data_IF_992020232052
#
_entry.id   IF_992020232052
#
_cell.length_a   1.000
_cell.length_b   1.000
_cell.length_c   1.000
_cell.angle_alpha   90.00
_cell.angle_beta   90.00
_cell.angle_gamma   90.00
#
_symmetry.space_group_name_H-M   'P 1'
#
loop_
_entity.id
_entity.type
_entity.pdbx_description
1 polymer ?
#
# COMPACT_ATOMS: atom_id res chain seq x y z
N UNK A 1 7.69 67.91 31.62
CA UNK A 1 7.60 67.64 30.14
C UNK A 1 8.33 66.27 29.44
N UNK A 2 8.08 65.08 29.78
CA UNK A 2 8.07 63.90 29.66
C UNK A 2 7.35 62.92 28.62
N UNK A 3 8.04 62.63 27.43
CA UNK A 3 7.40 61.98 25.96
C UNK A 3 8.07 60.69 26.74
N UNK A 4 7.35 59.89 27.24
CA UNK A 4 7.25 58.36 27.27
C UNK A 4 7.24 58.25 25.56
N UNK A 5 8.58 56.93 25.02
CA UNK A 5 8.37 56.63 23.56
C UNK A 5 7.68 54.95 23.85
N UNK A 6 6.49 54.78 23.23
CA UNK A 6 5.90 53.89 23.07
C UNK A 6 7.36 52.35 22.38
N UNK A 7 7.73 51.37 22.91
CA UNK A 7 8.48 50.88 22.27
C UNK A 7 7.33 49.46 21.97
N UNK A 8 6.66 49.13 20.54
CA UNK A 8 6.19 48.46 19.85
C UNK A 8 6.88 47.51 19.74
N UNK A 9 6.50 46.06 20.68
CA UNK A 9 6.71 44.56 21.12
C UNK A 9 6.41 43.84 19.35
N UNK A 10 7.36 43.30 18.36
CA UNK A 10 7.41 42.83 17.43
C UNK A 10 7.21 41.54 17.80
N UNK A 11 5.58 40.38 17.60
CA UNK A 11 5.65 39.54 17.81
C UNK A 11 5.92 38.56 17.32
N UNK A 12 6.68 37.71 17.62
CA UNK A 12 7.36 37.12 16.69
C UNK A 12 6.47 35.84 16.17
N UNK A 13 5.82 35.65 15.15
CA UNK A 13 4.62 34.18 14.69
C UNK A 13 5.38 33.13 14.76
N UNK A 14 4.92 32.03 16.10
CA UNK A 14 5.21 30.71 15.50
C UNK A 14 5.63 30.03 14.28
N UNK A 15 5.93 29.06 14.04
CA UNK A 15 6.18 28.51 12.66
C UNK A 15 4.44 27.78 12.79
N UNK A 16 3.92 27.49 11.60
CA UNK A 16 2.69 26.92 10.79
C UNK A 16 2.91 25.49 10.78
N UNK A 17 2.37 24.04 11.50
CA UNK A 17 2.84 22.72 11.42
C UNK A 17 2.57 22.37 9.98
N UNK A 18 3.71 21.69 9.47
CA UNK A 18 3.36 21.19 8.26
C UNK A 18 2.43 20.70 7.67
N UNK A 19 2.10 20.81 6.64
CA UNK A 19 0.95 20.90 5.27
C UNK A 19 0.74 19.19 5.55
N UNK A 20 -0.48 18.68 5.37
CA UNK A 20 -1.02 17.35 5.44
C UNK A 20 0.15 16.88 3.83
N UNK A 21 0.17 15.44 3.84
CA UNK A 21 0.45 15.19 2.22
C UNK A 21 -0.82 15.31 1.61
N UNK A 22 -0.47 16.07 0.56
CA UNK A 22 -1.47 16.12 -0.51
C UNK A 22 -2.38 14.65 -0.90
N UNK A 23 -3.49 14.47 -1.55
CA UNK A 23 -4.03 13.41 -1.82
C UNK A 23 -3.83 14.09 -2.90
N UNK A 24 -3.26 12.30 -4.06
CA UNK A 24 -3.01 12.51 -5.06
C UNK A 24 -3.95 13.01 -6.02
N UNK A 25 -3.82 14.28 -6.88
CA UNK A 25 -4.79 15.17 -7.34
C UNK A 25 -4.63 13.99 -8.81
N UNK A 26 -6.02 13.59 -8.29
CA UNK A 26 -6.62 12.74 -9.74
C UNK A 26 -6.76 13.79 -11.16
N UNK A 27 -5.59 12.95 -12.26
CA UNK A 27 -5.48 13.01 -13.46
C UNK A 27 -6.91 12.44 -13.80
N UNK A 28 -7.66 13.08 -14.93
CA UNK A 28 -8.98 12.87 -15.17
C UNK A 28 -8.60 12.07 -16.79
N UNK A 29 -8.06 10.96 -16.56
CA UNK A 29 -8.05 9.94 -18.81
C UNK A 29 -9.13 9.69 -17.89
N UNK A 30 -10.10 9.25 -18.69
CA UNK A 30 -11.08 8.52 -18.89
C UNK A 30 -10.85 6.92 -18.83
N UNK A 31 -11.21 7.02 -17.29
CA UNK A 31 -11.39 5.38 -17.04
C UNK A 31 -11.54 5.29 -15.49
N UNK A 32 -12.53 4.45 -15.35
CA UNK A 32 -13.17 4.66 -13.70
C UNK A 32 -11.84 4.34 -12.85
N UNK A 33 -11.48 4.95 -11.88
CA UNK A 33 -10.37 4.31 -11.02
C UNK A 33 -11.14 2.81 -10.07
N UNK A 34 -10.55 1.93 -10.09
CA UNK A 34 -10.83 0.71 -9.64
C UNK A 34 -9.73 0.75 -8.36
N UNK A 35 -10.65 0.67 -6.96
CA UNK A 35 -10.07 0.16 -5.89
C UNK A 35 -10.00 -1.49 -5.35
N UNK A 36 -8.82 -2.21 -5.26
CA UNK A 36 -8.67 -3.26 -4.85
C UNK A 36 -8.90 -3.45 -3.34
N UNK A 37 -8.48 -2.60 -2.80
CA UNK A 37 -8.28 -2.63 -1.12
C UNK A 37 -8.27 -1.43 -0.73
N UNK A 38 -8.72 -1.17 0.64
CA UNK A 38 -8.86 -0.23 1.29
C UNK A 38 -8.37 -0.61 2.67
N UNK A 39 -7.82 0.02 3.60
CA UNK A 39 -7.82 -0.38 5.32
C UNK A 39 -8.68 0.00 5.90
N UNK A 40 -10.14 0.96 5.16
CA UNK A 40 -11.13 1.20 5.91
C UNK A 40 -11.59 -0.03 5.74
N UNK A 41 -11.84 -0.39 4.48
CA UNK A 41 -12.91 -1.84 4.46
C UNK A 41 -12.83 -2.99 5.81
N UNK A 42 -10.88 -3.11 6.18
CA UNK A 42 -11.09 -4.04 7.24
C UNK A 42 -11.41 -3.58 8.38
N UNK A 43 -11.05 -2.43 8.79
CA UNK A 43 -11.50 -1.81 10.21
C UNK A 43 -12.98 -1.91 10.31
N UNK A 44 -14.13 -1.84 8.92
CA UNK A 44 -15.30 -1.87 9.26
C UNK A 44 -16.35 -2.73 9.12
N UNK A 45 -15.09 -4.13 9.21
CA UNK A 45 -15.80 -6.18 9.00
C UNK A 45 -15.57 -6.04 10.39
N UNK A 46 -15.73 -7.18 11.20
CA UNK A 46 -15.30 -7.93 12.13
C UNK A 46 -13.84 -7.60 12.73
N UNK A 47 -13.98 -6.89 13.42
CA UNK A 47 -12.20 -6.25 13.54
C UNK A 47 -12.13 -6.84 15.16
N UNK A 48 -10.94 -7.84 15.15
CA UNK A 48 -10.79 -8.26 16.15
C UNK A 48 -10.54 -7.39 17.54
N UNK A 49 -11.00 -7.24 18.61
CA UNK A 49 -11.00 -6.26 19.78
C UNK A 49 -9.22 -6.04 20.42
N UNK A 50 -9.10 -5.18 20.74
CA UNK A 50 -8.08 -4.75 20.85
C UNK A 50 -6.64 -4.84 19.80
N UNK A 51 -7.12 -5.07 18.67
CA UNK A 51 -6.01 -4.84 17.50
C UNK A 51 -5.96 -3.98 16.94
N UNK A 52 -4.29 -3.23 16.87
CA UNK A 52 -4.00 -1.88 16.62
C UNK A 52 -4.44 -1.80 14.98
N UNK A 53 -4.81 -0.59 14.91
CA UNK A 53 -5.72 -0.48 13.44
C UNK A 53 -4.50 -0.44 12.50
N UNK A 54 -3.24 -0.29 12.48
CA UNK A 54 -2.11 -0.73 11.59
C UNK A 54 -2.07 -2.05 10.77
N UNK A 55 -2.74 -2.55 11.85
CA UNK A 55 -2.92 -4.30 11.33
C UNK A 55 -3.64 -4.11 9.94
N UNK A 56 -4.13 -3.15 9.87
CA UNK A 56 -5.44 -3.18 8.85
C UNK A 56 -4.44 -3.01 7.15
N UNK A 57 -3.13 -2.82 7.50
CA UNK A 57 -2.90 -2.22 6.39
C UNK A 57 -1.96 -3.35 5.91
N UNK A 58 -1.81 -4.55 6.69
CA UNK A 58 -0.60 -5.69 6.46
C UNK A 58 -0.98 -6.57 5.56
N UNK A 59 -1.60 -6.91 5.08
CA UNK A 59 -1.95 -8.07 3.74
C UNK A 59 -1.95 -7.41 2.42
N UNK A 60 -2.85 -6.04 2.25
CA UNK A 60 -2.39 -5.25 1.03
C UNK A 60 -0.75 -4.27 1.29
N UNK A 61 -0.53 -4.39 2.25
CA UNK A 61 1.22 -3.56 2.06
C UNK A 61 1.78 -4.93 1.91
N UNK A 62 1.91 -5.93 2.59
CA UNK A 62 2.60 -7.12 2.00
C UNK A 62 2.71 -7.19 0.32
N UNK A 63 1.44 -7.28 -0.15
CA UNK A 63 1.10 -7.32 -1.59
C UNK A 63 1.76 -6.11 -2.08
N UNK A 64 1.74 -4.87 -1.79
CA UNK A 64 2.42 -3.43 -2.15
C UNK A 64 3.79 -3.63 -2.26
N UNK A 65 4.40 -4.37 -1.41
CA UNK A 65 5.68 -4.31 -1.27
C UNK A 65 6.40 -5.35 -2.75
N UNK A 66 5.27 -6.20 -2.28
CA UNK A 66 5.63 -7.40 -3.69
C UNK A 66 5.76 -6.83 -5.01
N UNK A 67 4.83 -5.99 -5.33
CA UNK A 67 4.90 -5.43 -6.66
C UNK A 67 5.61 -4.41 -7.13
N UNK A 68 5.99 -3.54 -5.93
CA UNK A 68 7.37 -2.43 -5.85
C UNK A 68 8.23 -3.81 -6.32
N UNK A 69 9.31 -4.71 -5.43
CA UNK A 69 9.99 -5.61 -5.86
C UNK A 69 10.07 -6.27 -7.36
N UNK A 70 9.01 -6.26 -7.60
CA UNK A 70 8.17 -6.52 -9.43
C UNK A 70 8.20 -5.53 -10.18
N UNK A 71 8.42 -4.97 -9.71
CA UNK A 71 8.17 -3.31 -10.72
C UNK A 71 6.86 -3.67 -11.52
N UNK A 72 5.93 -3.91 -10.72
CA UNK A 72 4.67 -3.99 -11.32
C UNK A 72 4.21 -2.26 -10.90
N UNK A 73 4.80 -1.49 -10.30
CA UNK A 73 4.10 -0.10 -9.81
C UNK A 73 3.78 0.73 -11.31
N UNK A 74 3.49 1.46 -11.34
CA UNK A 74 3.11 3.28 -12.33
C UNK A 74 4.17 3.54 -12.22
N UNK A 75 4.81 4.38 -13.02
CA UNK A 75 5.75 5.00 -13.06
C UNK A 75 5.45 6.42 -12.33
N UNK A 76 4.27 7.03 -12.43
CA UNK A 76 3.81 8.08 -11.35
C UNK A 76 3.87 7.69 -9.71
N UNK A 77 3.58 6.53 -9.55
CA UNK A 77 3.99 6.48 -8.26
C UNK A 77 4.84 5.70 -7.94
N UNK A 78 5.99 5.23 -8.77
CA UNK A 78 7.46 4.69 -8.03
C UNK A 78 8.30 6.58 -8.14
N UNK A 79 7.85 7.63 -9.22
CA UNK A 79 8.18 9.01 -9.36
C UNK A 79 7.72 9.83 -7.62
N UNK A 80 6.42 9.63 -7.12
CA UNK A 80 5.90 10.13 -6.22
C UNK A 80 6.16 9.84 -5.10
N UNK A 81 6.60 8.63 -5.03
CA UNK A 81 6.63 7.57 -3.14
C UNK A 81 8.26 7.36 -3.90
N UNK A 82 9.77 7.89 -4.39
CA UNK A 82 10.35 7.30 -4.45
C UNK A 82 11.56 7.03 -3.25
N UNK A 83 11.39 8.00 -2.28
CA UNK A 83 11.99 7.87 -1.63
C UNK A 83 11.72 6.66 -0.23
N UNK A 84 9.88 6.59 0.02
CA UNK A 84 9.67 5.85 0.97
C UNK A 84 9.80 3.94 -0.18
N UNK A 85 9.78 3.91 -1.11
CA UNK A 85 10.65 3.06 -2.12
C UNK A 85 11.76 2.29 -1.83
N UNK A 86 12.65 3.20 -1.85
CA UNK A 86 14.17 3.47 -1.75
C UNK A 86 14.24 2.81 0.03
N UNK A 87 13.62 3.42 0.70
CA UNK A 87 13.44 2.69 2.43
C UNK A 87 12.56 1.25 2.53
N UNK A 88 11.79 1.21 1.79
CA UNK A 88 11.53 -0.17 1.56
C UNK A 88 12.36 -1.29 1.17
N UNK A 89 12.66 -0.76 -0.15
CA UNK A 89 14.28 -1.83 -0.79
C UNK A 89 15.20 -2.10 0.08
N UNK A 90 15.40 -0.97 0.75
CA UNK A 90 16.42 -0.88 1.81
C UNK A 90 16.40 -1.32 3.20
N UNK A 91 14.89 -1.71 3.46
CA UNK A 91 14.64 -2.87 4.45
C UNK A 91 14.17 -1.55 5.68
N UNK A 92 14.33 -0.55 5.39
CA UNK A 92 13.88 0.94 6.65
C UNK A 92 12.92 0.94 6.71
N UNK A 93 11.78 0.51 5.90
CA UNK A 93 10.40 0.57 6.56
C UNK A 93 9.36 -0.85 6.04
N UNK A 94 8.62 -1.29 6.20
CA UNK A 94 8.12 -2.63 5.88
C UNK A 94 6.82 -2.23 4.80
N UNK A 95 6.47 -3.51 3.80
CA UNK A 95 5.17 -2.86 3.03
C UNK A 95 4.45 -2.61 3.46
N UNK A 96 3.55 -3.11 5.05
CA UNK A 96 2.16 -2.35 5.55
C UNK A 96 2.91 -0.65 6.08
N UNK A 97 3.69 -0.49 6.27
CA UNK A 97 4.09 1.08 6.46
C UNK A 97 3.89 2.09 5.24
N UNK A 98 4.81 0.73 3.94
CA UNK A 98 4.77 1.63 2.82
C UNK A 98 3.32 2.07 2.22
N UNK A 99 2.33 0.88 2.29
CA UNK A 99 1.02 1.19 1.96
C UNK A 99 0.43 2.14 2.74
N UNK A 100 0.44 2.16 4.29
CA UNK A 100 -0.27 2.94 4.94
C UNK A 100 0.64 4.75 4.69
N UNK A 101 1.92 5.04 4.00
CA UNK A 101 1.94 6.40 3.32
C UNK A 101 1.51 6.27 2.44
N UNK A 102 1.22 5.74 1.06
CA UNK A 102 0.53 5.69 -0.21
C UNK A 102 -0.87 5.65 0.43
N UNK A 103 -1.30 6.48 1.27
CA UNK A 103 -2.77 6.37 1.78
C UNK A 103 -3.98 5.24 2.37
N UNK A 104 -3.28 4.01 2.31
CA UNK A 104 -3.77 3.12 2.77
C UNK A 104 -5.41 2.81 1.82
N UNK A 105 -4.97 2.57 0.65
CA UNK A 105 -5.51 2.33 -0.12
C UNK A 105 -4.70 1.71 -1.69
N UNK A 106 -5.35 0.44 -2.02
CA UNK A 106 -4.35 -0.21 -3.20
C UNK A 106 -5.36 0.48 -4.49
N UNK A 107 -5.20 0.83 -5.64
CA UNK A 107 -6.05 1.49 -6.74
C UNK A 107 -5.17 0.89 -7.83
N UNK A 108 -6.18 1.58 -9.14
CA UNK A 108 -5.77 0.35 -10.09
C UNK A 108 -4.43 1.69 -10.92
N UNK A 109 -4.76 2.81 -10.55
CA UNK A 109 -3.41 4.26 -11.28
C UNK A 109 -2.23 3.75 -10.19
N UNK A 110 -1.99 3.09 -9.27
CA UNK A 110 -0.95 2.82 -8.60
C UNK A 110 0.16 1.60 -9.06
N UNK A 111 -0.26 1.34 -10.37
CA UNK A 111 -0.01 0.03 -10.69
C UNK A 111 0.42 0.09 -12.35
N UNK A 112 1.33 -0.52 -12.84
CA UNK A 112 1.66 -0.21 -14.38
C UNK A 112 0.83 -1.35 -15.08
N UNK A 113 0.56 -1.35 -16.23
CA UNK A 113 -0.56 -2.36 -17.26
C UNK A 113 -0.57 -3.44 -16.71
N UNK A 114 0.50 -4.02 -16.77
CA UNK A 114 0.71 -5.69 -16.14
C UNK A 114 0.69 -6.41 -14.76
N UNK A 115 0.98 -5.04 -13.61
CA UNK A 115 0.21 -5.10 -12.31
C UNK A 115 -0.98 -5.09 -12.46
N UNK A 116 -1.85 -4.04 -12.93
CA UNK A 116 -3.06 -4.03 -13.27
C UNK A 116 -3.94 -5.18 -13.58
N UNK A 117 -3.54 -5.88 -14.43
CA UNK A 117 -3.71 -7.36 -15.08
C UNK A 117 -3.56 -8.24 -14.57
N UNK A 118 -2.57 -8.56 -13.79
CA UNK A 118 -2.46 -9.33 -13.18
C UNK A 118 -3.06 -9.40 -11.74
N UNK A 119 -3.05 -8.13 -10.57
CA UNK A 119 -4.14 -7.49 -9.57
C UNK A 119 -5.46 -8.19 -9.94
N UNK A 120 -5.91 -7.40 -10.77
CA UNK A 120 -7.36 -7.93 -11.50
C UNK A 120 -7.83 -9.53 -11.35
N UNK A 121 -6.96 -9.82 -12.00
CA UNK A 121 -6.71 -11.99 -12.53
C UNK A 121 -6.97 -12.30 -10.77
N UNK A 122 -5.71 -11.92 -9.98
CA UNK A 122 -5.59 -12.48 -8.86
C UNK A 122 -5.76 -11.85 -7.27
N UNK A 123 -5.95 -10.54 -7.49
CA UNK A 123 -6.36 -9.98 -5.79
C UNK A 123 -7.82 -9.67 -5.40
N UNK A 124 -8.67 -10.40 -6.46
CA UNK A 124 -9.98 -9.97 -6.07
C UNK A 124 -10.48 -10.54 -4.39
N UNK A 125 -10.55 -9.49 -3.66
CA UNK A 125 -10.78 -9.90 -2.26
C UNK A 125 -12.60 -11.08 -2.38
N UNK A 126 -13.78 -10.72 -3.39
CA UNK A 126 -14.40 -11.40 -3.21
C UNK A 126 -14.61 -12.70 -3.43
N UNK A 127 -13.65 -13.33 -4.96
CA UNK A 127 -13.61 -14.56 -5.37
C UNK A 127 -11.73 -15.15 -5.21
N UNK A 128 -11.11 -14.10 -4.66
CA UNK A 128 -9.63 -14.08 -5.03
C UNK A 128 -9.29 -14.59 -4.42
N UNK A 129 -7.69 -15.60 -4.97
CA UNK A 129 -6.90 -16.80 -4.54
C UNK A 129 -5.41 -15.90 -3.69
N UNK A 130 -5.55 -14.47 -3.90
CA UNK A 130 -4.96 -14.19 -2.69
C UNK A 130 -4.60 -14.48 -1.43
N UNK A 131 -6.22 -14.34 -0.70
CA UNK A 131 -6.13 -14.26 0.32
C UNK A 131 -6.19 -15.82 0.71
N UNK A 132 -6.62 -17.07 -0.15
CA UNK A 132 -6.94 -18.38 -0.23
C UNK A 132 -5.21 -18.61 0.19
N UNK A 133 -4.29 -17.99 -0.65
CA UNK A 133 -3.01 -18.08 -0.65
C UNK A 133 -2.13 -17.52 0.47
N UNK A 134 -2.90 -16.37 1.08
CA UNK A 134 -2.05 -15.62 2.19
C UNK A 134 -2.30 -16.31 3.80
N UNK A 135 -3.74 -16.93 3.81
CA UNK A 135 -4.09 -17.87 4.83
C UNK A 135 -3.02 -19.17 5.16
N UNK A 136 -3.52 -19.94 3.56
CA UNK A 136 -2.14 -20.73 3.67
C UNK A 136 -0.45 -20.74 4.28
N UNK A 137 -0.16 -19.05 3.96
CA UNK A 137 1.15 -18.97 3.95
C UNK A 137 1.16 -18.51 5.48
N UNK A 138 0.58 -17.61 5.57
CA UNK A 138 0.73 -16.76 6.90
C UNK A 138 -0.30 -17.42 8.52
N UNK A 139 -1.62 -18.26 7.94
CA UNK A 139 -2.57 -18.37 8.71
C UNK A 139 -2.11 -19.24 10.25
N UNK A 140 -1.57 -20.07 9.82
CA UNK A 140 -1.19 -21.32 10.53
C UNK A 140 -1.38 -20.38 12.13
N UNK A 141 -1.58 -21.17 13.13
CA UNK A 141 -1.66 -20.86 14.48
C UNK A 141 -2.24 -19.79 14.78
N UNK A 142 -3.07 -18.75 13.92
CA UNK A 142 -3.17 -17.77 14.14
C UNK A 142 -4.73 -17.68 14.52
N UNK A 143 -5.66 -16.82 14.82
CA UNK A 143 -7.57 -16.93 15.03
C UNK A 143 -7.94 -16.34 14.25
N UNK A 144 -7.06 -15.27 13.63
CA UNK A 144 -7.84 -14.11 12.47
C UNK A 144 -6.68 -13.80 11.60
N UNK A 145 -6.92 -13.91 10.38
CA UNK A 145 -5.87 -13.12 9.46
C UNK A 145 -5.20 -11.63 9.62
N UNK A 146 -5.81 -11.03 10.13
CA UNK A 146 -5.74 -9.72 10.64
C UNK A 146 -4.17 -9.70 11.85
N UNK A 147 -3.57 -11.05 12.37
CA UNK A 147 -3.11 -11.55 13.32
C UNK A 147 -2.04 -11.68 12.74
N UNK A 148 -1.55 -11.67 11.50
CA UNK A 148 -0.31 -11.73 10.63
C UNK A 148 0.46 -10.55 11.22
N UNK A 149 1.45 -10.53 11.48
CA UNK A 149 2.64 -9.60 11.81
C UNK A 149 2.99 -8.56 10.51
N UNK A 150 3.36 -7.53 11.06
CA UNK A 150 4.47 -6.53 9.97
C UNK A 150 5.50 -6.38 10.41
N UNK A 151 6.08 -7.91 9.24
CA UNK A 151 7.33 -7.90 9.57
C UNK A 151 8.06 -8.64 8.30
N UNK A 152 9.59 -8.43 8.40
CA UNK A 152 9.99 -8.82 6.99
C UNK A 152 9.91 -10.76 6.91
N UNK A 153 9.68 -11.16 7.63
CA UNK A 153 9.44 -12.93 7.86
C UNK A 153 8.14 -13.02 7.38
N UNK A 154 6.96 -12.08 7.58
CA UNK A 154 5.85 -12.83 6.98
C UNK A 154 6.08 -12.36 5.73
N UNK A 155 6.44 -10.80 4.90
CA UNK A 155 6.86 -10.75 3.97
C UNK A 155 7.54 -11.95 3.21
N UNK A 156 9.03 -12.59 3.46
CA UNK A 156 9.55 -13.33 2.79
C UNK A 156 8.82 -14.38 3.05
N UNK A 157 8.06 -15.27 3.99
CA UNK A 157 7.16 -16.21 3.80
C UNK A 157 5.95 -15.82 2.48
N UNK A 158 5.66 -14.66 1.72
CA UNK A 158 4.64 -14.69 1.26
C UNK A 158 4.67 -14.62 0.27
N UNK A 159 6.64 -14.35 -0.86
CA UNK A 159 7.09 -14.49 -1.59
C UNK A 159 6.73 -15.21 -2.58
N UNK A 160 7.15 -16.56 -2.39
CA UNK A 160 7.60 -17.42 -2.86
C UNK A 160 6.21 -17.43 -4.10
N UNK A 161 5.03 -17.88 -2.89
CA UNK A 161 3.03 -18.00 -3.70
C UNK A 161 3.40 -16.45 -4.78
N UNK A 162 3.41 -15.70 -4.00
CA UNK A 162 3.23 -14.56 -5.25
C UNK A 162 4.03 -14.61 -6.50
N UNK A 163 5.32 -15.44 -6.32
CA UNK A 163 5.98 -15.11 -7.73
C UNK A 163 5.75 -16.31 -8.21
N UNK A 164 5.55 -17.46 -7.82
CA UNK A 164 4.61 -18.33 -8.25
C UNK A 164 3.32 -18.08 -9.66
N UNK A 165 2.45 -17.37 -8.46
CA UNK A 165 1.37 -16.81 -9.16
C UNK A 165 1.51 -15.98 -10.36
N UNK A 166 2.34 -14.63 -10.37
CA UNK A 166 3.21 -13.84 -11.53
C UNK A 166 3.66 -14.78 -12.73
N UNK A 167 4.42 -15.81 -12.88
CA UNK A 167 4.68 -16.62 -13.61
C UNK A 167 3.78 -17.69 -14.02
N UNK A 168 3.00 -18.34 -13.88
CA UNK A 168 1.66 -19.02 -14.22
C UNK A 168 1.20 -17.77 -15.23
N UNK A 169 0.87 -16.77 -14.79
CA UNK A 169 -0.21 -15.52 -15.45
C UNK A 169 0.38 -15.42 -16.53
N UNK A 170 1.82 -14.96 -16.63
CA UNK A 170 2.56 -14.48 -17.72
C UNK A 170 2.89 -15.73 -18.69
N UNK A 171 2.78 -16.76 -17.93
CA UNK A 171 2.82 -18.18 -19.48
C UNK A 171 1.54 -18.30 -19.65
N UNK A 172 0.40 -18.02 -19.11
CA UNK A 172 -1.12 -17.96 -19.59
C UNK A 172 -1.19 -16.51 -20.52
N UNK A 173 -0.51 -16.01 -20.20
CA UNK A 173 -0.37 -14.46 -21.20
C UNK A 173 0.23 -14.94 -22.68
N UNK A 174 1.16 -15.97 -22.59
CA UNK A 174 2.47 -15.96 -23.90
C UNK A 174 1.45 -16.91 -24.67
N UNK A 175 1.04 -17.75 -24.20
CA UNK A 175 0.20 -18.99 -24.71
C UNK A 175 -1.07 -18.26 -25.38
N UNK A 176 -1.52 -17.44 -24.78
CA UNK A 176 -2.74 -16.88 -25.82
C UNK A 176 -2.66 -16.07 -27.38
N UNK A 177 -1.41 -15.42 -26.39
CA UNK A 177 -0.27 -14.53 -27.86
C UNK A 177 -0.04 -15.37 -29.09
N UNK A 178 -0.22 -17.13 -28.97
CA UNK A 178 0.06 -17.56 -30.22
C UNK A 178 -0.52 -18.47 -30.54
N UNK A 179 -1.62 -18.08 -30.25
CA UNK A 179 -3.36 -18.51 -31.48
C UNK A 179 -3.99 -17.30 -32.13
#
# INVERSE_FOLDING_TARGET
MDRKRDVKAGGAAAPRPGGRPGRPRSVNVAGKIRVYDEAAWQLASDWPRGLPEEQACVHAGLYLGWLAERRLLSEELEREFQVELEAFRGRQITGPRLYALAGRALTSEMLSAEGRAFTEAYYDLASGQFLADYEAALGAGRRSLFEVPDSWASYEALLPVLDERLDAFRARARRGRRR
#
